data_IF_136514310469
#
_entry.id   IF_136514310469
#
_cell.length_a   1.000
_cell.length_b   1.000
_cell.length_c   1.000
_cell.angle_alpha   90.00
_cell.angle_beta   90.00
_cell.angle_gamma   90.00
#
_symmetry.space_group_name_H-M   'P 1'
#
loop_
_entity.id
_entity.type
_entity.pdbx_description
1 polymer ?
#
# COMPACT_ATOMS: atom_id res chain seq x y z
N UNK A 1 22.35 -6.54 4.04
CA UNK A 1 21.87 -6.71 3.02
C UNK A 1 22.77 -6.62 1.42
N UNK A 2 22.32 -7.41 0.52
CA UNK A 2 23.17 -7.45 -0.63
C UNK A 2 22.59 -6.57 -1.37
N UNK A 3 23.82 -5.61 -2.20
CA UNK A 3 23.13 -4.42 -3.21
C UNK A 3 22.97 -3.44 -2.34
N UNK A 4 23.22 -2.86 -1.46
CA UNK A 4 23.34 -1.24 -1.41
C UNK A 4 24.79 -1.05 -1.42
N UNK A 5 24.75 -0.08 -1.69
CA UNK A 5 26.80 0.23 -2.19
C UNK A 5 26.71 1.53 -0.49
N UNK A 6 27.59 1.01 -0.24
CA UNK A 6 28.27 1.26 0.93
C UNK A 6 28.35 3.20 1.05
N UNK A 7 28.78 3.11 -0.96
CA UNK A 7 29.10 5.11 -0.61
C UNK A 7 27.53 5.86 -1.39
N UNK A 8 26.46 5.01 -1.03
CA UNK A 8 24.91 5.82 -1.04
C UNK A 8 24.63 7.12 -0.43
N UNK A 9 24.41 8.01 -0.80
CA UNK A 9 24.04 9.22 -0.18
C UNK A 9 22.73 9.61 -0.07
N UNK A 10 21.31 8.45 -0.87
CA UNK A 10 19.97 8.41 -0.48
C UNK A 10 20.14 7.10 -0.72
N UNK A 11 19.10 7.07 0.15
CA UNK A 11 18.17 5.44 0.18
C UNK A 11 16.78 5.53 0.70
N UNK A 12 16.07 5.52 -0.29
CA UNK A 12 14.69 5.85 -0.58
C UNK A 12 13.86 4.27 -0.28
N UNK A 13 13.07 3.97 1.19
CA UNK A 13 12.17 2.64 1.33
C UNK A 13 10.82 3.07 1.20
N UNK A 14 10.70 1.95 0.65
CA UNK A 14 8.61 1.07 0.84
C UNK A 14 8.76 0.20 1.14
N UNK A 15 8.50 -0.19 2.37
CA UNK A 15 8.21 -1.71 2.63
C UNK A 15 7.41 -1.54 3.91
N UNK A 16 7.02 -2.68 4.53
CA UNK A 16 5.79 -2.91 5.68
C UNK A 16 4.20 -3.79 5.04
N UNK A 17 4.24 -2.95 3.73
CA UNK A 17 2.42 -2.89 3.46
C UNK A 17 2.35 -4.37 3.33
N UNK A 18 2.87 -5.25 3.07
CA UNK A 18 2.87 -6.59 2.87
C UNK A 18 2.49 -7.43 4.10
N UNK A 19 2.56 -6.97 5.26
CA UNK A 19 3.00 -7.26 6.94
C UNK A 19 1.62 -7.07 7.29
N UNK A 20 0.66 -5.78 6.83
CA UNK A 20 -0.30 -5.96 7.17
C UNK A 20 -1.68 -6.71 6.53
N UNK A 21 -1.10 -7.11 5.17
CA UNK A 21 -1.66 -7.60 4.07
C UNK A 21 -2.72 -6.82 3.45
N UNK A 22 -2.22 -5.68 3.24
CA UNK A 22 -2.90 -4.35 2.67
C UNK A 22 -3.43 -4.69 1.70
N UNK A 23 -2.93 -4.79 0.39
CA UNK A 23 -2.59 -4.77 -0.67
C UNK A 23 -3.15 -6.18 -1.49
N UNK A 24 -2.55 -7.10 -0.63
CA UNK A 24 -3.40 -9.00 -0.84
C UNK A 24 -4.39 -8.97 -0.40
N UNK A 25 -5.07 -8.53 0.29
CA UNK A 25 -6.48 -8.75 0.84
C UNK A 25 -7.09 -8.02 -0.28
N UNK A 26 -6.85 -6.70 -0.48
CA UNK A 26 -7.60 -6.15 -1.46
C UNK A 26 -7.43 -6.87 -2.86
N UNK A 27 -6.79 -7.26 -3.73
CA UNK A 27 -6.63 -7.94 -4.63
C UNK A 27 -7.65 -9.40 -4.24
N UNK A 28 -7.35 -10.42 -3.35
CA UNK A 28 -7.84 -11.60 -2.81
C UNK A 28 -9.82 -11.18 -3.11
N UNK A 29 -9.90 -9.80 -2.10
CA UNK A 29 -11.46 -9.88 -2.05
C UNK A 29 -12.20 -9.18 -3.32
N UNK A 30 -11.22 -8.31 -4.30
CA UNK A 30 -11.63 -7.92 -5.73
C UNK A 30 -12.25 -9.30 -6.32
N UNK A 31 -11.26 -9.75 -6.60
CA UNK A 31 -11.10 -10.83 -7.31
C UNK A 31 -12.22 -11.58 -6.93
N UNK A 32 -12.82 -11.85 -5.24
CA UNK A 32 -13.86 -12.69 -5.06
C UNK A 32 -15.15 -12.07 -5.31
N UNK A 33 -15.46 -10.60 -5.21
CA UNK A 33 -16.37 -9.62 -5.77
C UNK A 33 -16.75 -9.92 -7.34
N UNK A 34 -15.76 -9.93 -7.58
CA UNK A 34 -16.11 -10.54 -9.18
C UNK A 34 -16.79 -12.08 -9.56
N UNK A 35 -16.22 -12.88 -8.79
CA UNK A 35 -16.37 -14.54 -9.03
C UNK A 35 -17.88 -14.29 -8.42
N UNK A 36 -18.35 -13.67 -7.12
CA UNK A 36 -19.45 -14.22 -6.48
C UNK A 36 -20.64 -13.25 -7.32
N UNK A 37 -20.14 -12.21 -8.10
CA UNK A 37 -21.29 -11.59 -9.34
C UNK A 37 -21.72 -13.40 -10.78
N UNK A 38 -21.03 -14.04 -10.51
CA UNK A 38 -21.17 -15.24 -11.46
C UNK A 38 -21.50 -17.27 -10.60
N UNK A 39 -22.99 -17.34 -11.48
CA UNK A 39 -23.62 -18.09 -10.89
C UNK A 39 -22.48 -19.51 -10.78
N UNK A 40 -21.86 -19.93 -11.79
CA UNK A 40 -20.96 -20.54 -11.90
C UNK A 40 -19.89 -20.81 -10.66
N UNK A 41 -19.48 -19.34 -10.61
CA UNK A 41 -18.25 -19.04 -9.31
C UNK A 41 -18.77 -18.51 -8.05
N UNK A 42 -19.79 -18.49 -8.04
CA UNK A 42 -20.03 -17.88 -6.62
C UNK A 42 -19.87 -18.66 -5.64
N UNK A 43 -19.51 -20.32 -5.30
CA UNK A 43 -18.46 -21.10 -4.08
C UNK A 43 -17.58 -20.70 -4.32
N UNK A 44 -16.72 -20.16 -5.11
CA UNK A 44 -15.31 -19.64 -5.14
C UNK A 44 -15.44 -18.00 -4.64
N UNK A 45 -16.05 -17.43 -4.75
CA UNK A 45 -16.42 -16.03 -4.41
C UNK A 45 -16.52 -16.26 -2.75
N UNK A 46 -17.29 -16.99 -2.37
CA UNK A 46 -17.48 -17.49 -1.10
C UNK A 46 -16.26 -17.88 0.03
N UNK A 47 -15.74 -18.83 -0.76
CA UNK A 47 -14.74 -19.06 0.29
C UNK A 47 -13.33 -17.98 0.20
N UNK A 48 -13.33 -17.29 -0.86
CA UNK A 48 -12.38 -16.30 -0.99
C UNK A 48 -12.42 -15.10 0.19
N UNK A 49 -13.82 -14.54 0.23
CA UNK A 49 -14.33 -13.56 0.75
C UNK A 49 -14.63 -13.85 2.41
N UNK A 50 -14.05 -15.92 3.20
CA UNK A 50 -13.97 -16.24 4.65
C UNK A 50 -13.24 -14.96 5.25
N UNK A 51 -12.31 -14.65 4.94
CA UNK A 51 -11.65 -13.52 5.12
C UNK A 51 -11.55 -12.07 5.06
N UNK A 52 -12.10 -11.39 5.94
CA UNK A 52 -12.58 -10.16 5.64
C UNK A 52 -11.79 -9.50 5.23
N UNK A 53 -11.61 -8.08 5.46
CA UNK A 53 -10.25 -7.04 5.16
C UNK A 53 -9.60 -7.56 6.51
N UNK A 54 -8.13 -7.63 6.40
CA UNK A 54 -7.70 -7.95 7.78
C UNK A 54 -7.96 -7.01 9.31
N UNK A 55 -7.62 -7.20 10.21
CA UNK A 55 -7.75 -6.16 11.02
C UNK A 55 -6.55 -5.95 12.21
N UNK A 56 -5.50 -5.71 12.25
CA UNK A 56 -4.44 -5.55 12.54
C UNK A 56 -4.62 -4.77 14.09
N UNK A 57 -4.32 -5.34 14.97
CA UNK A 57 -4.03 -4.61 16.51
C UNK A 57 -3.39 -3.72 16.55
N UNK A 58 -3.15 -2.90 17.45
CA UNK A 58 -2.05 -1.80 17.67
C UNK A 58 -0.60 -2.38 18.20
N UNK A 59 -0.43 -3.57 18.47
CA UNK A 59 0.79 -4.65 18.94
C UNK A 59 1.32 -5.32 17.48
N UNK A 60 -0.14 -5.26 15.93
CA UNK A 60 0.66 -5.65 15.32
C UNK A 60 1.57 -4.66 14.36
N UNK A 61 0.46 -3.05 14.20
CA UNK A 61 0.94 -2.25 14.07
C UNK A 61 2.79 -1.81 14.37
N UNK A 62 2.47 -1.85 15.81
CA UNK A 62 3.95 -1.59 16.63
C UNK A 62 4.66 -2.56 15.94
N UNK A 63 4.87 -3.64 15.90
CA UNK A 63 5.39 -4.81 15.33
C UNK A 63 5.98 -4.74 13.69
N UNK A 64 5.27 -4.20 12.76
CA UNK A 64 5.48 -3.88 11.99
C UNK A 64 6.62 -2.53 11.61
N UNK A 65 6.15 -1.68 12.82
CA UNK A 65 6.98 -0.58 12.53
C UNK A 65 8.43 -0.92 13.37
N UNK A 66 8.82 -1.67 14.29
CA UNK A 66 9.76 -2.15 14.93
C UNK A 66 10.45 -2.99 13.69
N UNK A 67 9.71 -3.58 13.24
CA UNK A 67 10.70 -4.29 11.59
C UNK A 67 10.92 -3.12 10.67
N UNK A 68 10.38 -2.25 10.55
CA UNK A 68 10.76 -1.23 8.97
C UNK A 68 11.82 -0.81 10.39
N UNK A 69 11.24 0.01 11.25
CA UNK A 69 12.95 0.62 11.79
C UNK A 69 14.14 -0.17 12.03
N UNK A 70 13.76 -1.61 11.53
CA UNK A 70 15.08 -2.45 11.82
C UNK A 70 15.79 -2.22 10.41
N UNK A 71 15.22 -2.17 9.59
CA UNK A 71 15.61 -2.01 8.02
C UNK A 71 16.30 -0.80 7.76
N UNK A 72 15.97 0.70 8.54
CA UNK A 72 16.41 1.89 8.42
C UNK A 72 17.92 1.38 9.13
N UNK A 73 17.66 0.55 9.96
CA UNK A 73 19.43 0.26 10.94
C UNK A 73 19.87 -0.17 10.24
N UNK A 74 19.50 -1.45 9.27
CA UNK A 74 20.76 -2.14 8.69
C UNK A 74 21.19 -1.49 7.39
N UNK A 75 19.89 -0.32 6.94
CA UNK A 75 20.63 0.64 6.00
C UNK A 75 21.90 1.09 6.30
N UNK A 76 21.57 1.91 7.34
CA UNK A 76 22.69 2.70 8.02
C UNK A 76 23.98 1.87 8.44
N UNK A 77 23.76 1.00 9.08
CA UNK A 77 25.52 -0.28 9.09
C UNK A 77 25.72 -0.08 8.18
N UNK A 78 25.31 -0.38 6.65
CA UNK A 78 25.67 -0.70 5.47
C UNK A 78 26.22 0.62 5.25
N UNK A 79 25.60 1.74 4.64
CA UNK A 79 26.11 3.23 4.02
C UNK A 79 25.13 4.46 5.17
N UNK A 80 26.33 4.26 6.42
CA UNK A 80 26.42 5.28 7.16
C UNK A 80 26.22 6.70 7.39
N UNK A 81 26.85 7.09 5.69
CA UNK A 81 26.38 9.00 4.91
C UNK A 81 24.84 8.95 4.62
N UNK A 82 23.83 7.72 4.32
CA UNK A 82 23.04 8.15 3.76
C UNK A 82 22.11 8.71 4.09
N UNK A 83 21.27 9.91 3.83
CA UNK A 83 19.93 10.01 3.88
C UNK A 83 18.95 8.77 3.62
N UNK A 84 18.29 8.66 4.85
CA UNK A 84 17.17 7.57 4.57
C UNK A 84 15.81 8.13 4.57
N UNK A 85 15.08 7.77 3.35
CA UNK A 85 13.57 8.25 3.37
C UNK A 85 12.66 7.31 3.66
N UNK A 86 11.87 6.96 4.69
CA UNK A 86 10.48 6.69 4.26
C UNK A 86 9.95 6.59 3.26
N UNK A 87 9.49 6.34 2.36
CA UNK A 87 8.05 6.43 1.57
C UNK A 87 6.81 5.61 1.45
N UNK A 88 5.89 6.19 2.12
CA UNK A 88 4.77 5.20 2.28
C UNK A 88 3.98 5.14 1.12
N UNK A 89 2.92 4.37 1.23
CA UNK A 89 1.74 3.96 0.18
C UNK A 89 0.73 5.63 -0.39
N UNK A 90 0.95 5.13 -1.59
CA UNK A 90 0.04 6.02 -1.99
C UNK A 90 -1.85 5.68 -1.84
N UNK A 91 -2.55 6.76 -1.71
CA UNK A 91 -4.42 6.13 -1.00
C UNK A 91 -4.58 5.43 -2.08
N UNK A 92 -5.20 3.78 -1.98
CA UNK A 92 -5.74 3.53 -3.01
C UNK A 92 -7.40 3.70 -2.97
N UNK A 93 -7.71 3.71 -1.61
CA UNK A 93 -8.91 4.18 -1.16
C UNK A 93 -9.14 5.27 -0.57
N UNK A 94 -9.78 6.55 -1.75
CA UNK A 94 -10.14 7.85 -1.07
C UNK A 94 -11.55 7.95 -0.87
N UNK A 95 -11.63 9.04 -0.81
CA UNK A 95 -12.51 9.72 -0.70
C UNK A 95 -13.86 9.22 -1.54
N UNK A 96 -13.45 9.63 -2.79
CA UNK A 96 -14.22 9.27 -4.21
C UNK A 96 -14.63 7.94 -4.69
N UNK A 97 -14.07 7.03 -3.74
CA UNK A 97 -13.77 5.37 -4.26
C UNK A 97 -15.13 5.01 -3.91
N UNK A 98 -15.65 4.46 -4.36
CA UNK A 98 -17.50 3.66 -4.41
C UNK A 98 -17.16 1.81 -5.47
N UNK A 99 -18.08 1.75 -5.09
CA UNK A 99 -18.37 0.62 -5.44
C UNK A 99 -18.17 0.26 -7.24
N UNK A 100 -17.43 -0.33 -7.97
CA UNK A 100 -17.59 -0.28 -9.59
C UNK A 100 -16.57 -1.59 -9.76
N UNK A 101 -16.83 -1.78 -11.14
CA UNK A 101 -15.73 -3.19 -11.74
C UNK A 101 -14.37 -3.08 -11.46
N UNK A 102 -13.87 -2.01 -11.40
CA UNK A 102 -12.61 -1.81 -11.14
C UNK A 102 -12.28 -1.70 -9.47
N UNK A 103 -13.01 -1.77 -8.54
CA UNK A 103 -13.37 -1.60 -6.74
C UNK A 103 -14.29 -2.21 -6.39
N UNK A 104 -14.90 -3.42 -6.69
CA UNK A 104 -15.67 -4.76 -6.20
C UNK A 104 -16.01 -4.62 -4.78
N UNK A 105 -16.12 -3.73 -4.38
CA UNK A 105 -16.03 -3.49 -2.50
C UNK A 105 -17.43 -2.40 -2.53
N UNK A 106 -18.25 -3.59 -1.29
CA UNK A 106 -19.21 -2.50 -0.66
C UNK A 106 -18.77 -1.69 0.09
N UNK A 107 -19.71 -0.90 0.39
CA UNK A 107 -19.36 0.38 1.51
C UNK A 107 -18.50 -0.19 2.72
N UNK A 108 -19.21 -1.31 3.38
CA UNK A 108 -18.40 -1.38 4.67
C UNK A 108 -16.90 -1.71 4.80
N UNK A 109 -16.81 -2.44 2.95
CA UNK A 109 -15.59 -2.95 2.87
C UNK A 109 -14.54 -1.66 2.48
N UNK A 110 -14.97 -1.13 1.65
CA UNK A 110 -14.21 0.29 1.59
C UNK A 110 -13.68 1.13 2.93
N UNK A 111 -14.40 0.97 3.85
CA UNK A 111 -14.01 1.83 4.80
C UNK A 111 -13.39 1.13 5.72
N UNK A 112 -13.41 -0.39 5.77
CA UNK A 112 -12.53 -1.03 6.73
C UNK A 112 -11.05 -1.24 5.97
N UNK A 113 -11.03 -0.72 3.99
CA UNK A 113 -10.09 -0.66 3.67
C UNK A 113 -9.20 0.59 3.57
N UNK A 114 -10.53 2.14 4.10
CA UNK A 114 -9.85 2.89 4.60
C UNK A 114 -9.33 3.27 5.89
N UNK A 115 -9.19 2.24 6.97
CA UNK A 115 -8.71 2.34 8.27
C UNK A 115 -7.56 1.71 8.23
N UNK A 116 -7.70 0.08 7.40
CA UNK A 116 -6.43 -0.40 6.99
C UNK A 116 -5.23 0.16 6.49
N UNK A 117 -5.32 1.35 5.36
CA UNK A 117 -4.56 2.33 5.06
C UNK A 117 -3.94 3.30 5.97
N UNK A 118 -4.98 3.66 7.15
CA UNK A 118 -4.66 4.49 7.86
C UNK A 118 -3.40 4.24 8.90
N UNK A 119 -3.72 2.68 9.24
CA UNK A 119 -2.73 1.93 10.22
C UNK A 119 -1.59 1.46 9.28
N UNK A 120 -1.56 1.63 8.10
CA UNK A 120 -0.53 1.21 7.28
C UNK A 120 0.45 2.38 7.01
N UNK A 121 -0.40 3.80 6.91
CA UNK A 121 0.55 5.06 7.46
C UNK A 121 1.41 5.17 8.22
N UNK A 122 0.60 4.95 9.62
CA UNK A 122 0.84 4.64 11.04
C UNK A 122 1.85 4.25 11.23
N UNK A 123 2.37 2.59 10.56
CA UNK A 123 3.89 1.95 10.26
C UNK A 123 4.71 3.22 10.07
N UNK A 124 4.44 3.39 9.18
CA UNK A 124 5.72 4.56 8.83
C UNK A 124 6.08 5.80 9.52
N UNK A 125 5.09 5.87 10.47
CA UNK A 125 5.18 7.36 11.20
C UNK A 125 5.74 7.05 12.29
N UNK A 126 5.33 5.79 12.94
CA UNK A 126 6.53 5.05 13.81
C UNK A 126 7.90 5.01 13.66
N UNK A 127 7.92 3.77 12.47
CA UNK A 127 9.38 3.78 12.17
C UNK A 127 9.86 4.94 11.82
N UNK A 128 9.43 5.96 11.03
CA UNK A 128 10.20 7.42 10.91
C UNK A 128 10.42 7.76 12.46
N UNK A 129 9.81 7.79 13.31
CA UNK A 129 9.96 8.34 14.73
C UNK A 129 11.12 7.31 15.49
N UNK A 130 10.77 6.06 15.30
CA UNK A 130 11.76 5.02 16.12
C UNK A 130 13.25 4.59 15.79
N UNK A 131 12.80 5.08 14.60
CA UNK A 131 14.40 5.15 13.52
C UNK A 131 15.24 6.59 13.65
N UNK A 132 14.15 7.65 13.36
CA UNK A 132 14.80 9.13 12.85
C UNK A 132 14.85 9.09 11.22
N UNK A 133 14.47 8.27 10.50
CA UNK A 133 14.43 8.55 9.16
C UNK A 133 13.51 9.91 8.86
N UNK A 134 13.79 10.04 7.53
CA UNK A 134 12.77 10.76 7.07
C UNK A 134 11.41 10.20 6.57
N UNK A 135 10.23 11.04 6.00
CA UNK A 135 9.37 10.72 6.30
C UNK A 135 8.65 11.51 4.76
N UNK A 136 8.50 10.85 3.24
CA UNK A 136 7.69 11.25 2.71
C UNK A 136 6.48 10.92 2.96
N UNK A 137 5.26 11.52 3.14
CA UNK A 137 3.44 11.10 3.29
C UNK A 137 3.39 10.81 2.14
N UNK A 138 3.34 10.14 1.26
CA UNK A 138 2.43 9.96 0.28
C UNK A 138 0.98 9.84 0.13
N UNK A 139 0.47 9.08 1.44
CA UNK A 139 -0.69 8.24 1.50
C UNK A 139 -1.29 10.57 1.50
N UNK A 140 -1.20 11.18 2.68
CA UNK A 140 -1.80 12.02 2.53
C UNK A 140 -1.72 13.06 1.46
N UNK A 141 -0.98 13.09 0.52
CA UNK A 141 -0.52 13.57 -0.48
C UNK A 141 -1.49 13.61 -1.69
N UNK A 142 -1.74 12.18 -1.86
CA UNK A 142 -2.31 11.19 -2.81
C UNK A 142 -3.80 11.13 -2.46
N UNK A 143 -4.57 11.56 -1.17
CA UNK A 143 -5.49 11.46 -0.68
C UNK A 143 -6.92 11.58 -1.84
N UNK A 144 -6.96 12.36 -2.83
CA UNK A 144 -7.90 12.47 -3.89
C UNK A 144 -7.88 11.67 -4.88
N UNK A 145 -6.13 10.87 -4.94
CA UNK A 145 -6.01 10.38 -6.63
C UNK A 145 -6.33 8.94 -5.92
N UNK A 146 -7.03 8.44 -5.23
CA UNK A 146 -7.50 7.42 -4.66
C UNK A 146 -8.61 6.76 -6.26
N UNK A 147 -8.63 5.41 -6.35
CA UNK A 147 -9.12 4.48 -7.14
C UNK A 147 -10.76 5.82 -7.40
N UNK A 148 -11.30 5.69 -8.50
CA UNK A 148 -12.88 6.53 -8.76
C UNK A 148 -12.53 8.31 -9.14
N UNK A 149 -11.54 8.90 -8.00
CA UNK A 149 -10.84 10.07 -8.66
C UNK A 149 -11.45 10.88 -10.24
N UNK A 150 -11.37 11.50 -10.36
CA UNK A 150 -10.50 12.27 -12.00
C UNK A 150 -9.65 11.80 -12.07
N UNK A 151 -8.54 11.98 -11.50
CA UNK A 151 -7.06 11.40 -11.65
C UNK A 151 -6.51 10.55 -10.86
N UNK A 152 -6.73 9.20 -11.07
CA UNK A 152 -6.41 8.29 -10.23
C UNK A 152 -4.75 7.97 -10.34
N UNK A 153 -3.70 7.77 -9.26
CA UNK A 153 -2.48 7.63 -9.11
C UNK A 153 -2.31 6.03 -8.69
N UNK A 154 -3.38 5.27 -8.92
CA UNK A 154 -3.50 3.52 -8.30
C UNK A 154 -4.07 2.92 -9.80
N UNK A 155 -3.55 1.86 -9.93
CA UNK A 155 -4.60 0.89 -10.92
C UNK A 155 -5.83 0.45 -10.40
N UNK A 156 -6.70 0.23 -10.87
CA UNK A 156 -8.09 -1.16 -10.34
C UNK A 156 -7.73 -2.09 -10.74
N UNK A 157 -9.04 -2.74 -10.39
CA UNK A 157 -8.95 -4.38 -10.58
C UNK A 157 -9.07 -4.29 -12.03
N UNK A 158 -8.24 -5.35 -13.02
CA UNK A 158 -8.53 -5.11 -14.75
C UNK A 158 -9.75 -6.24 -14.83
N UNK A 159 -10.91 -5.59 -16.26
CA UNK A 159 -11.83 -6.15 -16.70
C UNK A 159 -11.61 -7.40 -16.85
N UNK A 160 -10.17 -8.02 -17.29
CA UNK A 160 -9.87 -9.03 -17.58
C UNK A 160 -9.12 -9.91 -16.28
N UNK A 161 -9.36 -10.60 -15.59
CA UNK A 161 -8.66 -11.53 -14.17
C UNK A 161 -7.88 -12.74 -14.85
N UNK A 162 -6.55 -11.86 -15.66
CA UNK A 162 -5.34 -12.48 -16.13
C UNK A 162 -4.26 -12.70 -14.75
N UNK A 163 -3.89 -13.90 -14.65
CA UNK A 163 -2.68 -14.03 -13.42
C UNK A 163 -1.67 -12.55 -13.53
N UNK A 164 -0.90 -12.43 -14.71
CA UNK A 164 -0.14 -11.25 -14.76
C UNK A 164 -0.90 -9.82 -14.57
N UNK A 165 -1.91 -9.32 -14.93
CA UNK A 165 -2.84 -8.39 -14.94
C UNK A 165 -3.00 -8.02 -13.06
N UNK A 166 -3.72 -8.93 -12.80
CA UNK A 166 -4.13 -8.87 -11.41
C UNK A 166 -2.85 -8.66 -10.81
N UNK A 167 -1.97 -8.69 -10.78
CA UNK A 167 -0.31 -8.95 -9.95
C UNK A 167 -0.64 -6.95 -10.01
N UNK A 168 -0.67 -6.20 -11.20
CA UNK A 168 -0.57 -5.04 -11.50
C UNK A 168 -1.99 -4.37 -10.78
N UNK A 169 -2.91 -5.07 -10.02
CA UNK A 169 -4.17 -4.55 -9.52
C UNK A 169 -3.51 -3.68 -7.79
N UNK A 170 -3.93 -2.54 -7.70
CA UNK A 170 -4.05 -1.97 -6.65
C UNK A 170 -2.69 -1.52 -6.54
N UNK A 171 -2.01 -1.02 -7.60
CA UNK A 171 -0.42 -0.74 -7.13
C UNK A 171 -0.68 0.74 -8.32
N UNK A 172 0.42 1.73 -7.65
CA UNK A 172 0.32 3.17 -8.36
C UNK A 172 0.90 2.82 -9.94
N UNK A 173 0.26 3.93 -10.67
CA UNK A 173 0.45 3.94 -11.94
C UNK A 173 1.73 4.60 -12.33
N UNK A 174 1.50 5.46 -14.13
CA UNK A 174 2.88 5.79 -13.86
C UNK A 174 2.80 7.74 -13.79
N UNK A 175 1.09 7.97 -13.24
CA UNK A 175 1.28 9.00 -12.70
C UNK A 175 1.30 9.31 -11.10
N UNK A 176 0.79 8.08 -10.50
CA UNK A 176 1.54 7.40 -9.15
C UNK A 176 2.88 8.12 -9.12
N UNK A 177 3.71 6.81 -9.52
CA UNK A 177 5.07 6.95 -9.97
C UNK A 177 5.26 8.32 -9.78
N UNK A 178 5.30 9.12 -10.79
CA UNK A 178 5.81 10.28 -11.07
C UNK A 178 5.52 10.96 -9.83
N UNK A 179 4.71 11.42 -9.22
CA UNK A 179 4.08 12.17 -8.28
C UNK A 179 5.12 11.57 -6.91
N UNK A 180 4.80 10.43 -6.50
CA UNK A 180 6.25 10.24 -5.95
C UNK A 180 7.70 10.47 -6.09
N UNK A 181 8.11 10.37 -7.13
CA UNK A 181 9.12 10.56 -7.63
C UNK A 181 9.73 12.30 -7.12
N UNK A 182 8.35 13.04 -7.95
CA UNK A 182 8.35 14.55 -7.31
C UNK A 182 8.45 15.05 -6.04
N UNK A 183 7.33 14.08 -5.05
CA UNK A 183 7.70 14.06 -3.62
C UNK A 183 8.91 14.24 -2.69
N UNK A 184 9.54 12.68 -3.43
CA UNK A 184 11.15 12.12 -3.00
C UNK A 184 11.56 13.52 -3.55
N UNK A 185 12.27 14.26 -4.73
CA UNK A 185 12.90 15.32 -5.27
C UNK A 185 12.37 16.54 -4.37
N UNK A 186 11.30 17.26 -3.96
CA UNK A 186 10.78 18.06 -3.28
C UNK A 186 11.27 18.20 -1.48
N UNK A 187 11.23 16.83 -1.34
CA UNK A 187 11.71 16.35 0.32
C UNK A 187 13.52 16.91 0.21
N UNK A 188 14.44 16.59 -0.78
CA UNK A 188 15.63 16.34 -0.70
C UNK A 188 16.40 18.05 -0.77
#
# INVERSE_FOLDING_TARGET
>A
MAGLPEDADLVTITAGGNDLGYIGSMVRLGVAGRFSSRALTRPLGTVLQRTGVPRPSQADVDRAAAGLAGVVEETRRTAAHARVLLVDYLTVVGPDTHDSRATPFDAATLDDFRRLGDQVADVFTRAAARSGAELVAMRQRSREHGLGSLEPWVTGLPERLRPSSVAGAFHPNGAGMSAVADAIAEHL
#
